data_IF_643481072211
#
_entry.id   IF_643481072211
#
_cell.length_a   1.000
_cell.length_b   1.000
_cell.length_c   1.000
_cell.angle_alpha   90.00
_cell.angle_beta   90.00
_cell.angle_gamma   90.00
#
_symmetry.space_group_name_H-M   'P 1'
#
loop_
_entity.id
_entity.type
_entity.pdbx_description
1 polymer ?
#
# COMPACT_ATOMS: atom_id res chain seq x y z
N UNK A 1 -6.94 50.86 -7.01
CA UNK A 1 -7.57 50.12 -6.60
C UNK A 1 -7.65 48.85 -7.01
N UNK A 2 -7.11 47.97 -8.03
CA UNK A 2 -6.90 46.52 -8.12
C UNK A 2 -5.63 45.84 -7.48
N UNK A 3 -4.93 46.39 -6.85
CA UNK A 3 -3.84 46.33 -6.51
C UNK A 3 -4.22 45.80 -4.72
N UNK A 4 -4.62 46.85 -4.22
CA UNK A 4 -4.79 46.81 -2.75
C UNK A 4 -6.15 45.43 -2.57
N UNK A 5 -7.09 45.27 -3.38
CA UNK A 5 -7.97 43.89 -3.65
C UNK A 5 -7.89 42.75 -3.46
N UNK A 6 -6.53 42.61 -4.29
CA UNK A 6 -5.61 41.33 -4.27
C UNK A 6 -5.19 41.19 -2.96
N UNK A 7 -4.40 41.96 -1.78
CA UNK A 7 -3.99 41.81 -0.83
C UNK A 7 -4.67 41.48 0.24
N UNK A 8 -5.93 42.09 0.28
CA UNK A 8 -7.00 41.98 0.87
C UNK A 8 -7.62 40.77 0.91
N UNK A 9 -7.83 39.99 -0.70
CA UNK A 9 -8.73 38.47 -0.12
C UNK A 9 -6.81 37.49 0.07
N UNK A 10 -5.94 38.04 -0.45
CA UNK A 10 -5.26 36.89 0.03
C UNK A 10 -4.47 36.72 1.21
N UNK A 11 -4.69 38.21 2.16
CA UNK A 11 -4.76 38.15 3.48
C UNK A 11 -6.20 37.31 4.39
N UNK A 12 -6.81 37.52 3.80
CA UNK A 12 -8.32 36.77 3.94
C UNK A 12 -7.91 34.94 3.91
N UNK A 13 -8.00 34.79 3.01
CA UNK A 13 -7.10 33.53 2.53
C UNK A 13 -6.05 33.13 3.10
N UNK A 14 -5.06 33.73 3.97
CA UNK A 14 -3.87 33.43 4.96
C UNK A 14 -4.64 32.89 6.27
N UNK A 15 -5.42 33.96 7.02
CA UNK A 15 -6.41 34.17 8.41
C UNK A 15 -7.25 32.81 8.02
N UNK A 16 -8.01 32.60 6.91
CA UNK A 16 -8.95 31.12 6.94
C UNK A 16 -8.45 30.12 7.05
N UNK A 17 -6.97 29.96 6.29
CA UNK A 17 -5.90 28.69 6.57
C UNK A 17 -5.73 28.57 7.69
N UNK A 18 -5.28 29.57 8.09
CA UNK A 18 -4.61 29.78 9.72
C UNK A 18 -5.64 28.80 10.48
N UNK A 19 -6.82 29.23 10.63
CA UNK A 19 -7.85 29.04 11.15
C UNK A 19 -8.62 27.39 11.25
N UNK A 20 -8.63 26.94 9.58
CA UNK A 20 -8.81 25.93 9.50
C UNK A 20 -7.84 24.40 9.98
N UNK A 21 -6.31 25.40 9.78
CA UNK A 21 -5.33 24.68 10.64
C UNK A 21 -5.53 24.16 11.89
N UNK A 22 -6.01 25.30 12.67
CA UNK A 22 -6.15 25.29 14.32
C UNK A 22 -7.32 23.99 14.57
N UNK A 23 -8.09 23.99 13.56
CA UNK A 23 -8.89 22.65 14.47
C UNK A 23 -8.61 21.54 13.96
N UNK A 24 -7.34 20.85 13.25
CA UNK A 24 -6.71 20.12 13.03
C UNK A 24 -5.36 19.70 14.34
N UNK A 25 -5.74 20.33 15.41
CA UNK A 25 -5.32 19.82 16.46
C UNK A 25 -5.88 18.84 17.38
N UNK A 26 -5.01 17.86 17.83
CA UNK A 26 -5.80 17.04 18.76
C UNK A 26 -6.78 15.76 19.19
N UNK A 27 -6.56 15.04 17.68
CA UNK A 27 -7.62 14.12 17.38
C UNK A 27 -6.66 12.74 16.43
N UNK A 28 -6.53 11.69 16.93
CA UNK A 28 -6.28 10.95 15.50
C UNK A 28 -7.27 10.33 14.60
N UNK A 29 -7.83 11.23 13.94
CA UNK A 29 -8.98 11.14 13.07
C UNK A 29 -8.84 10.75 11.58
N UNK A 30 -8.72 9.22 11.96
CA UNK A 30 -8.88 8.26 11.01
C UNK A 30 -9.95 8.91 9.51
N UNK A 31 -8.98 9.29 8.48
CA UNK A 31 -9.83 9.95 7.52
C UNK A 31 -10.22 8.73 6.83
N UNK A 32 -11.97 8.39 6.40
CA UNK A 32 -12.81 6.97 5.80
C UNK A 32 -12.06 7.17 4.50
N UNK A 33 -11.26 8.30 3.56
CA UNK A 33 -10.92 8.12 2.31
C UNK A 33 -9.55 7.17 2.68
N UNK A 34 -8.34 7.46 3.96
CA UNK A 34 -7.21 6.75 4.12
C UNK A 34 -7.54 5.08 4.03
N UNK A 35 -8.73 5.03 4.82
CA UNK A 35 -9.28 3.38 4.91
C UNK A 35 -9.28 3.21 3.52
N UNK A 36 -10.23 3.64 2.61
CA UNK A 36 -10.93 2.65 1.38
C UNK A 36 -9.55 3.04 0.56
N UNK A 37 -8.37 4.02 0.26
CA UNK A 37 -7.50 4.02 -0.22
C UNK A 37 -6.36 2.88 0.11
N UNK A 38 -6.03 2.24 1.49
CA UNK A 38 -5.65 1.34 1.86
C UNK A 38 -6.20 0.02 1.19
N UNK A 39 -7.54 0.10 1.35
CA UNK A 39 -8.72 -1.33 0.72
C UNK A 39 -7.88 -1.34 -0.71
N UNK A 40 -8.43 -0.29 -1.27
CA UNK A 40 -8.40 -0.87 -2.88
C UNK A 40 -7.25 -0.92 -3.47
N UNK A 41 -6.22 -0.12 -3.01
CA UNK A 41 -4.55 -0.30 -3.24
C UNK A 41 -4.08 -1.84 -3.05
N UNK A 42 -4.48 -2.51 -2.10
CA UNK A 42 -4.01 -3.40 -1.40
C UNK A 42 -5.09 -4.71 -2.33
N UNK A 43 -6.96 -4.53 -2.83
CA UNK A 43 -6.96 -5.33 -3.66
C UNK A 43 -6.55 -5.36 -5.11
N UNK A 44 -6.11 -4.05 -6.00
CA UNK A 44 -5.68 -4.12 -6.75
C UNK A 44 -4.35 -5.08 -6.73
N UNK A 45 -3.39 -4.53 -5.73
CA UNK A 45 -1.78 -5.31 -6.06
C UNK A 45 -1.88 -6.77 -5.64
N UNK A 46 -2.95 -7.10 -4.93
CA UNK A 46 -3.49 -8.75 -4.75
C UNK A 46 -3.96 -9.28 -6.03
N UNK A 47 -4.87 -8.55 -7.00
CA UNK A 47 -6.09 -8.78 -7.99
C UNK A 47 -4.81 -9.26 -8.76
N UNK A 48 -4.07 -8.46 -9.32
CA UNK A 48 -3.01 -8.40 -10.35
C UNK A 48 -1.76 -9.10 -9.77
N UNK A 49 -1.21 -9.05 -8.72
CA UNK A 49 -0.10 -9.91 -8.41
C UNK A 49 -0.52 -11.33 -8.36
N UNK A 50 -1.75 -12.21 -7.65
CA UNK A 50 -1.87 -13.23 -8.21
C UNK A 50 -2.68 -13.61 -8.89
N UNK A 51 -2.91 -12.90 -10.14
CA UNK A 51 -3.52 -13.13 -10.98
C UNK A 51 -2.47 -13.07 -12.51
N UNK A 52 -1.40 -12.62 -12.39
CA UNK A 52 -0.52 -12.97 -12.69
C UNK A 52 0.39 -14.57 -12.69
N UNK A 53 -0.02 -14.62 -11.33
CA UNK A 53 0.82 -16.21 -11.22
C UNK A 53 -0.40 -17.62 -11.36
N UNK A 54 -1.56 -17.18 -11.45
CA UNK A 54 -2.70 -18.08 -11.97
C UNK A 54 -2.58 -18.36 -13.48
N UNK A 55 -2.63 -16.86 -14.52
CA UNK A 55 -2.19 -17.09 -15.85
C UNK A 55 -1.19 -17.23 -16.40
N UNK A 56 -0.21 -17.35 -15.75
CA UNK A 56 1.44 -17.86 -15.66
C UNK A 56 1.25 -19.64 -16.14
N UNK A 57 0.31 -20.15 -15.87
CA UNK A 57 0.28 -21.45 -15.62
C UNK A 57 -0.54 -22.01 -17.27
N UNK A 58 -1.40 -20.99 -17.90
CA UNK A 58 -1.56 -20.64 -19.15
C UNK A 58 -0.45 -20.65 -20.44
N UNK A 59 -0.51 -19.29 -20.15
CA UNK A 59 0.50 -18.02 -20.96
C UNK A 59 2.03 -18.05 -20.53
N UNK A 60 2.46 -18.64 -20.09
CA UNK A 60 3.97 -18.48 -19.84
C UNK A 60 4.49 -17.19 -19.57
N UNK A 61 3.80 -16.19 -18.71
CA UNK A 61 4.69 -15.27 -18.48
C UNK A 61 5.90 -15.05 -17.75
N UNK A 62 6.09 -16.31 -17.39
CA UNK A 62 7.68 -16.27 -16.38
C UNK A 62 7.76 -15.87 -15.27
N UNK A 63 8.71 -15.83 -14.50
CA UNK A 63 9.22 -15.28 -12.89
C UNK A 63 9.18 -13.72 -13.18
N UNK A 64 9.92 -13.47 -14.40
CA UNK A 64 10.31 -11.65 -14.80
C UNK A 64 8.75 -11.56 -15.17
N UNK A 65 8.19 -11.60 -15.95
CA UNK A 65 6.57 -11.42 -16.06
C UNK A 65 5.59 -10.95 -14.80
N UNK A 66 5.94 -12.62 -14.03
CA UNK A 66 5.05 -11.95 -12.47
C UNK A 66 5.85 -10.88 -11.56
N UNK A 67 7.00 -10.83 -11.43
CA UNK A 67 8.00 -9.69 -10.87
C UNK A 67 7.69 -8.33 -11.24
N UNK A 68 7.65 -8.34 -12.79
CA UNK A 68 7.07 -6.58 -13.15
C UNK A 68 5.60 -6.13 -12.77
N UNK A 69 4.66 -7.17 -13.14
CA UNK A 69 3.49 -7.16 -12.35
C UNK A 69 3.37 -6.93 -11.37
N UNK A 70 4.34 -7.48 -10.05
CA UNK A 70 3.81 -6.89 -9.09
C UNK A 70 4.61 -5.70 -8.89
N UNK A 71 5.50 -5.41 -9.10
CA UNK A 71 6.18 -4.09 -9.50
C UNK A 71 5.38 -3.17 -10.03
N UNK A 72 5.02 -3.01 -10.83
CA UNK A 72 4.09 -1.78 -11.75
C UNK A 72 2.54 -1.80 -10.72
N UNK A 73 2.14 -2.90 -10.35
CA UNK A 73 1.23 -2.99 -9.68
C UNK A 73 1.17 -1.63 -8.28
N UNK A 74 2.54 -2.22 -7.59
CA UNK A 74 2.40 -1.32 -5.93
C UNK A 74 3.06 0.09 -7.23
N UNK A 75 3.97 0.38 -7.85
CA UNK A 75 3.97 1.78 -8.07
C UNK A 75 3.05 2.58 -8.38
N UNK A 76 2.26 1.61 -9.51
CA UNK A 76 0.61 2.42 -9.87
C UNK A 76 -0.23 2.88 -8.53
N UNK A 77 -0.49 2.07 -7.66
CA UNK A 77 -0.92 2.41 -6.56
C UNK A 77 -0.26 3.39 -5.75
N UNK A 78 0.99 3.35 -5.63
CA UNK A 78 1.35 4.90 -4.52
C UNK A 78 1.51 5.73 -5.21
N UNK A 79 1.51 5.84 -6.74
CA UNK A 79 1.38 7.33 -7.46
C UNK A 79 -0.06 7.74 -7.50
N UNK A 80 -1.00 6.57 -7.15
CA UNK A 80 -2.52 6.97 -7.12
C UNK A 80 -3.38 7.04 -5.97
N UNK A 81 -2.33 6.31 -4.67
CA UNK A 81 -2.71 6.87 -3.47
C UNK A 81 -2.12 6.87 -2.10
N UNK A 82 -0.82 7.08 -2.68
CA UNK A 82 -0.33 7.28 -1.94
C UNK A 82 -0.05 8.59 -1.21
N UNK A 83 -0.48 9.77 -2.01
CA UNK A 83 -0.68 10.92 -1.70
C UNK A 83 -2.17 11.02 -0.53
N UNK A 84 -3.10 10.38 -0.49
CA UNK A 84 -4.19 10.20 0.77
C UNK A 84 -3.54 9.29 1.55
N UNK A 85 -3.23 8.02 1.57
CA UNK A 85 -3.22 6.99 2.80
C UNK A 85 -1.67 7.02 3.24
N UNK A 86 -0.48 7.12 2.40
CA UNK A 86 0.88 7.09 2.58
C UNK A 86 1.53 5.78 1.72
N UNK A 87 0.30 5.10 1.20
CA UNK A 87 0.59 4.18 0.55
C UNK A 87 0.97 3.16 1.07
N UNK A 88 0.38 2.24 2.10
CA UNK A 88 1.33 1.52 2.72
C UNK A 88 0.90 -0.13 1.70
N UNK A 89 -0.08 -0.50 1.80
CA UNK A 89 -1.09 -1.69 1.47
C UNK A 89 -0.66 -3.00 1.51
N UNK A 90 0.40 -2.91 2.90
CA UNK A 90 0.76 -3.91 3.13
C UNK A 90 0.99 -3.88 4.85
N UNK A 91 0.57 -4.88 5.62
CA UNK A 91 0.43 -4.68 7.44
C UNK A 91 1.67 -4.57 7.61
N UNK A 92 2.60 -5.38 6.84
CA UNK A 92 4.42 -4.98 7.41
C UNK A 92 4.63 -3.99 7.65
N UNK A 93 4.20 -3.34 6.89
CA UNK A 93 4.83 -1.57 5.79
C UNK A 93 4.07 -0.66 7.27
N UNK A 94 3.07 -0.90 6.87
CA UNK A 94 1.55 0.03 8.73
C UNK A 94 2.58 -0.54 9.82
N UNK A 95 3.11 -1.50 10.06
CA UNK A 95 3.88 -1.93 11.46
C UNK A 95 5.15 -1.76 11.79
N UNK A 96 5.65 -1.74 10.62
CA UNK A 96 7.51 -0.62 10.57
C UNK A 96 7.06 0.52 10.72
N UNK A 97 5.78 1.43 9.73
CA UNK A 97 6.18 2.78 10.13
C UNK A 97 5.88 3.33 11.60
N UNK A 98 4.78 1.96 11.78
CA UNK A 98 4.35 2.63 13.43
C UNK A 98 5.50 2.45 14.60
N UNK A 99 6.00 1.61 14.37
CA UNK A 99 7.74 1.11 15.01
C UNK A 99 8.52 2.49 14.91
N UNK A 100 8.83 2.84 13.89
CA UNK A 100 9.18 3.87 13.78
C UNK A 100 9.05 5.79 13.52
N UNK A 101 7.97 5.31 14.63
CA UNK A 101 7.22 6.77 15.25
C UNK A 101 7.03 7.73 13.82
N UNK A 102 6.63 7.04 12.68
CA UNK A 102 6.49 7.44 11.11
C UNK A 102 4.84 8.03 11.20
N UNK A 103 4.41 6.70 11.96
CA UNK A 103 2.73 6.88 11.72
C UNK A 103 1.99 6.29 13.17
N UNK A 104 0.66 7.16 13.34
CA UNK A 104 -0.02 7.01 14.61
C UNK A 104 -0.32 5.57 15.07
N UNK A 105 0.29 4.83 15.88
CA UNK A 105 -0.28 3.42 16.55
C UNK A 105 -1.86 3.03 16.36
N UNK A 106 -2.70 3.68 17.04
CA UNK A 106 -3.87 3.74 17.16
C UNK A 106 -4.65 3.56 16.18
N UNK A 107 -3.65 4.25 14.70
CA UNK A 107 -4.58 3.81 13.42
C UNK A 107 -4.22 2.82 12.61
N UNK A 108 -2.91 1.77 13.22
CA UNK A 108 -2.81 0.39 12.50
C UNK A 108 -3.68 -0.19 12.81
N UNK A 109 -4.68 -0.50 13.34
CA UNK A 109 -5.30 -1.80 13.71
C UNK A 109 -6.54 -1.74 12.27
N UNK A 110 -6.91 -0.54 12.03
CA UNK A 110 -7.58 0.05 11.19
C UNK A 110 -6.77 -0.30 9.10
N UNK A 111 -5.87 0.04 9.30
CA UNK A 111 -5.20 0.24 7.88
C UNK A 111 -4.54 -1.68 8.21
N UNK A 112 -4.19 -2.59 8.97
CA UNK A 112 -4.49 -3.45 8.85
C UNK A 112 -5.70 -4.04 8.12
N UNK A 113 -6.70 -3.72 8.94
CA UNK A 113 -8.10 -4.35 8.70
C UNK A 113 -8.14 -4.55 7.32
N UNK A 114 -7.91 -3.15 6.65
CA UNK A 114 -8.65 -2.79 5.90
C UNK A 114 -7.49 -3.10 4.51
N UNK A 115 -6.79 -3.95 4.35
CA UNK A 115 -5.53 -4.44 3.95
C UNK A 115 -6.03 -6.10 3.91
N UNK A 116 -6.31 -6.45 5.06
CA UNK A 116 -6.75 -8.12 4.71
C UNK A 116 -8.21 -7.97 4.26
N UNK A 117 -9.08 -7.40 4.40
CA UNK A 117 -10.09 -6.90 3.55
C UNK A 117 -10.01 -7.02 2.19
N UNK A 118 -9.12 -6.06 1.49
CA UNK A 118 -9.13 -5.82 -0.10
C UNK A 118 -7.88 -7.29 -0.31
N UNK A 119 -7.40 -7.25 0.27
CA UNK A 119 -6.43 -8.89 -0.51
C UNK A 119 -7.12 -9.85 -0.21
N UNK A 120 -8.15 -10.21 0.75
CA UNK A 120 -9.42 -11.56 0.95
C UNK A 120 -10.72 -10.99 -0.08
N UNK A 121 -10.88 -9.76 -0.62
CA UNK A 121 -11.61 -9.91 -1.62
C UNK A 121 -10.60 -9.65 -3.12
N UNK A 122 -9.99 -9.39 -3.19
CA UNK A 122 -9.18 -9.63 -4.22
C UNK A 122 -8.53 -11.36 -5.16
N UNK A 123 -8.59 -11.79 -3.86
CA UNK A 123 -8.49 -13.52 -3.87
C UNK A 123 -9.87 -14.27 -4.32
N UNK A 124 -10.68 -13.59 -3.34
CA UNK A 124 -12.28 -13.91 -3.77
C UNK A 124 -12.75 -13.22 -5.06
N UNK A 125 -12.45 -12.25 -5.74
CA UNK A 125 -12.84 -12.23 -6.83
C UNK A 125 -12.03 -13.11 -8.04
N UNK A 126 -10.85 -13.64 -7.78
CA UNK A 126 -10.10 -14.21 -8.59
C UNK A 126 -10.49 -15.35 -8.66
N UNK A 127 -11.09 -15.98 -7.45
CA UNK A 127 -11.60 -17.20 -7.51
C UNK A 127 -13.33 -17.74 -8.52
N UNK A 128 -13.99 -15.86 -8.09
CA UNK A 128 -14.97 -15.90 -8.95
C UNK A 128 -14.61 -16.27 -10.52
N UNK A 129 -13.77 -15.59 -10.82
CA UNK A 129 -13.64 -14.99 -12.25
C UNK A 129 -12.73 -16.34 -13.07
N UNK A 130 -12.29 -17.09 -12.09
CA UNK A 130 -11.66 -18.67 -13.09
C UNK A 130 -12.03 -19.39 -12.76
N UNK A 131 -13.82 -19.56 -11.83
CA UNK A 131 -14.66 -20.68 -11.65
C UNK A 131 -14.19 -21.73 -11.04
N UNK A 132 -13.09 -21.48 -10.21
CA UNK A 132 -12.34 -22.30 -9.40
C UNK A 132 -11.92 -23.07 -9.92
N UNK A 133 -11.81 -23.13 -11.47
CA UNK A 133 -10.92 -24.42 -12.03
C UNK A 133 -9.20 -23.94 -12.00
N UNK A 134 -9.13 -23.39 -11.98
CA UNK A 134 -7.64 -22.68 -11.26
C UNK A 134 -7.32 -23.02 -9.71
N UNK A 135 -6.13 -24.27 -9.40
CA UNK A 135 -5.90 -24.72 -8.20
C UNK A 135 -4.90 -22.94 -7.30
N UNK A 136 -5.98 -21.56 -7.01
CA UNK A 136 -5.76 -20.97 -5.89
C UNK A 136 -4.44 -21.02 -5.17
N UNK A 137 -4.48 -22.70 -5.01
CA UNK A 137 -2.98 -22.47 -3.64
C UNK A 137 -2.06 -22.25 -4.46
N UNK A 138 -2.07 -21.91 -5.61
CA UNK A 138 -0.42 -21.16 -5.99
C UNK A 138 -0.21 -19.87 -6.18
N UNK A 139 -1.51 -18.89 -5.45
CA UNK A 139 -0.94 -17.75 -5.26
C UNK A 139 -0.68 -17.52 -3.17
N UNK A 140 -0.35 -18.36 -2.96
CA UNK A 140 -0.17 -18.68 -1.71
C UNK A 140 1.26 -18.37 -1.61
N UNK A 141 2.19 -18.22 -0.49
CA UNK A 141 3.49 -18.20 -0.40
C UNK A 141 4.23 -19.74 -0.05
N UNK A 142 4.57 -19.98 -0.77
CA UNK A 142 4.92 -21.61 -0.57
C UNK A 142 6.47 -21.99 -0.54
N UNK A 143 7.43 -22.81 -0.27
CA UNK A 143 8.55 -23.12 -0.58
C UNK A 143 8.51 -24.23 -0.92
N UNK A 144 9.59 -24.94 -1.59
CA UNK A 144 9.50 -26.01 -2.63
C UNK A 144 10.89 -27.04 -1.51
N UNK A 145 10.38 -28.26 -1.57
CA UNK A 145 11.48 -28.83 -1.07
C UNK A 145 12.80 -29.03 -1.64
N UNK A 146 14.26 -28.59 -1.82
CA UNK A 146 15.00 -29.09 -0.12
C UNK A 146 14.72 -27.54 0.29
N UNK A 147 14.05 -26.70 0.44
CA UNK A 147 14.48 -25.55 1.33
C UNK A 147 13.59 -25.79 2.33
N UNK A 148 14.26 -25.80 3.18
CA UNK A 148 14.60 -26.03 5.06
C UNK A 148 13.56 -24.81 5.88
N UNK A 149 12.80 -25.27 6.88
CA UNK A 149 11.77 -23.61 7.24
C UNK A 149 13.05 -22.72 7.33
N UNK A 150 13.75 -22.91 8.13
CA UNK A 150 14.79 -22.01 8.34
C UNK A 150 15.54 -21.32 6.73
N UNK A 151 15.29 -21.52 6.03
CA UNK A 151 15.71 -21.04 4.86
C UNK A 151 14.68 -20.40 4.56
N UNK A 152 13.94 -21.02 4.15
CA UNK A 152 12.45 -20.15 4.21
C UNK A 152 12.49 -18.75 4.89
N UNK A 153 12.30 -19.01 6.15
CA UNK A 153 12.37 -17.98 6.79
C UNK A 153 13.20 -16.84 6.75
N UNK A 154 14.52 -17.26 6.49
CA UNK A 154 15.93 -16.18 6.36
C UNK A 154 15.69 -15.47 5.08
N UNK A 155 15.08 -16.88 4.05
CA UNK A 155 14.51 -15.62 2.87
C UNK A 155 13.56 -14.38 2.78
N UNK A 156 12.70 -14.61 3.66
CA UNK A 156 11.31 -13.29 3.64
C UNK A 156 11.96 -12.51 4.57
N UNK A 157 12.65 -12.96 5.54
CA UNK A 157 13.61 -11.74 6.50
C UNK A 157 14.44 -10.84 5.75
N UNK A 158 15.06 -11.45 4.69
CA UNK A 158 16.24 -10.74 3.85
C UNK A 158 15.61 -9.36 2.91
N UNK A 159 14.87 -10.34 2.11
CA UNK A 159 13.67 -9.65 1.20
C UNK A 159 12.62 -8.77 1.81
N UNK A 160 11.98 -8.60 2.98
CA UNK A 160 11.32 -7.82 3.69
C UNK A 160 12.06 -6.75 4.37
N UNK A 161 13.54 -7.06 4.25
CA UNK A 161 14.51 -6.32 4.92
C UNK A 161 14.52 -5.17 3.36
N UNK A 162 15.02 -5.66 2.62
CA UNK A 162 15.17 -4.89 1.12
C UNK A 162 14.11 -4.12 1.39
N UNK A 163 12.86 -4.59 0.95
CA UNK A 163 11.58 -3.62 0.89
C UNK A 163 11.44 -2.49 1.80
N UNK A 164 11.76 -2.78 3.17
CA UNK A 164 11.88 -2.08 3.81
C UNK A 164 12.68 -0.96 3.62
N UNK A 165 14.10 -1.16 3.61
CA UNK A 165 15.16 0.00 3.34
C UNK A 165 14.86 0.83 1.93
N UNK A 166 14.08 -0.15 0.93
CA UNK A 166 13.90 0.46 -0.20
C UNK A 166 12.75 2.17 0.35
N UNK A 167 11.68 1.71 1.14
CA UNK A 167 10.42 2.25 1.56
C UNK A 167 11.18 3.62 2.21
N UNK A 168 11.75 3.11 3.37
CA UNK A 168 12.16 4.33 4.20
C UNK A 168 13.43 5.18 3.30
N UNK A 169 14.50 4.40 2.77
CA UNK A 169 14.95 5.83 1.82
C UNK A 169 14.74 6.51 1.44
N UNK A 170 12.97 5.99 0.26
CA UNK A 170 12.35 6.72 -0.61
C UNK A 170 11.18 7.73 0.54
N UNK A 171 10.58 7.31 1.51
CA UNK A 171 9.83 7.77 2.64
C UNK A 171 10.61 8.75 3.51
N UNK A 172 11.78 8.52 3.55
CA UNK A 172 13.23 9.51 4.34
C UNK A 172 13.59 10.78 3.77
N UNK A 173 13.66 10.60 2.46
CA UNK A 173 14.62 11.60 1.73
C UNK A 173 13.78 12.69 2.07
N UNK A 174 14.28 14.05 2.27
CA UNK A 174 13.76 14.73 1.98
C UNK A 174 14.17 15.44 0.30
N UNK A 175 14.55 15.17 -0.60
CA UNK A 175 14.96 15.60 -1.57
C UNK A 175 13.34 14.49 -2.62
N UNK A 176 12.52 13.49 -2.11
CA UNK A 176 11.50 12.89 -2.55
C UNK A 176 10.19 13.33 -3.02
N UNK A 177 9.83 14.80 -1.73
CA UNK A 177 8.50 15.29 -1.93
C UNK A 177 8.84 16.55 -1.93
#
# INVERSE_FOLDING_TARGET
ACSTLLRIVNVNRKSNLSSAALISSSGTCLCHAQIIAELLGTFIIIFMGCGSVVIDRRFWLTSVGIAMTWGLAIMVMIYTFGHVSGGHFNPAVTIAFAASRKFPRGQVPAFVASQLVGSTLAVGTLTVIFHQRVDIRCTTTQYVSPTTHLGALASEFISSFILMLTICGVATDSRAV
#
